data_IF_342815474149
#
_entry.id   IF_342815474149
#
_cell.length_a   1.000
_cell.length_b   1.000
_cell.length_c   1.000
_cell.angle_alpha   90.00
_cell.angle_beta   90.00
_cell.angle_gamma   90.00
#
_symmetry.space_group_name_H-M   'P 1'
#
loop_
_entity.id
_entity.type
_entity.pdbx_description
1 polymer ?
#
# COMPACT_ATOMS: atom_id res chain seq x y z
N UNK A 1 -8.78 -9.80 17.21
CA UNK A 1 -7.72 -10.15 16.29
C UNK A 1 -7.48 -11.98 15.70
N UNK A 2 -7.63 -12.41 14.94
CA UNK A 2 -7.32 -13.67 15.13
C UNK A 2 -5.84 -14.11 15.03
N UNK A 3 -4.82 -14.79 15.65
CA UNK A 3 -4.10 -15.34 16.12
C UNK A 3 -3.24 -15.88 14.69
N UNK A 4 -2.41 -15.46 13.60
CA UNK A 4 -2.19 -16.21 12.50
C UNK A 4 -1.38 -17.57 12.75
N UNK A 5 -2.06 -18.24 12.40
CA UNK A 5 -1.79 -20.38 12.44
C UNK A 5 -0.55 -20.26 11.60
N UNK A 6 0.26 -21.21 12.21
CA UNK A 6 1.05 -21.90 11.05
C UNK A 6 0.74 -22.06 9.72
N UNK A 7 -0.02 -22.17 9.61
CA UNK A 7 -1.19 -22.94 8.35
C UNK A 7 -0.79 -21.56 7.36
N UNK A 8 -1.24 -20.18 7.72
CA UNK A 8 -1.94 -19.27 7.17
C UNK A 8 -0.59 -18.87 6.98
N UNK A 9 0.59 -19.02 7.97
CA UNK A 9 1.86 -18.37 7.56
C UNK A 9 2.67 -18.78 6.35
N UNK A 10 2.31 -20.53 6.14
CA UNK A 10 3.03 -21.20 4.97
C UNK A 10 2.44 -20.46 4.04
N UNK A 11 0.76 -20.77 4.12
CA UNK A 11 -0.03 -19.62 2.80
C UNK A 11 0.31 -18.74 2.22
N UNK A 12 0.63 -17.61 2.92
CA UNK A 12 1.18 -16.50 2.68
C UNK A 12 2.73 -16.47 1.90
N UNK A 13 3.64 -17.30 2.66
CA UNK A 13 4.94 -17.67 2.14
C UNK A 13 4.89 -18.58 0.96
N UNK A 14 3.67 -19.38 0.42
CA UNK A 14 2.86 -19.49 -0.69
C UNK A 14 2.80 -18.70 -2.02
N UNK A 15 2.23 -17.32 -1.40
CA UNK A 15 1.98 -15.99 -2.27
C UNK A 15 3.41 -15.63 -2.61
N UNK A 16 3.55 -15.36 -1.37
CA UNK A 16 5.49 -14.90 -1.82
C UNK A 16 6.01 -15.61 -2.52
N UNK A 17 6.27 -16.53 -2.83
CA UNK A 17 6.80 -17.25 -3.96
C UNK A 17 6.32 -17.09 -4.99
N UNK A 18 5.32 -17.35 -5.55
CA UNK A 18 4.13 -17.18 -6.35
C UNK A 18 4.42 -15.68 -6.35
N UNK A 19 4.48 -14.89 -6.54
CA UNK A 19 4.82 -13.35 -6.89
C UNK A 19 5.99 -13.39 -7.18
N UNK A 20 7.33 -13.60 -6.63
CA UNK A 20 8.36 -14.09 -7.54
C UNK A 20 8.31 -14.74 -8.80
N UNK A 21 8.03 -15.91 -8.81
CA UNK A 21 8.20 -16.67 -9.90
C UNK A 21 6.68 -15.82 -11.20
N UNK A 22 5.69 -15.30 -10.51
CA UNK A 22 5.04 -14.42 -11.58
C UNK A 22 5.60 -13.87 -12.37
N UNK A 23 6.38 -12.41 -11.73
CA UNK A 23 7.25 -11.42 -11.77
C UNK A 23 8.48 -11.69 -13.01
N UNK A 24 8.89 -13.01 -12.25
CA UNK A 24 10.21 -13.59 -13.41
C UNK A 24 10.00 -13.72 -14.60
N UNK A 25 8.10 -14.42 -14.74
CA UNK A 25 7.90 -14.59 -16.26
C UNK A 25 7.35 -13.37 -16.87
N UNK A 26 6.71 -12.25 -16.16
CA UNK A 26 6.47 -11.06 -17.22
C UNK A 26 7.75 -10.54 -17.41
N UNK A 27 8.44 -10.52 -16.88
CA UNK A 27 10.08 -9.92 -17.21
C UNK A 27 10.47 -10.32 -18.56
N UNK A 28 10.89 -11.98 -18.14
CA UNK A 28 10.62 -12.73 -19.67
C UNK A 28 10.27 -12.63 -20.80
N UNK A 29 9.05 -12.58 -20.54
CA UNK A 29 8.03 -12.68 -21.50
C UNK A 29 6.49 -11.67 -21.30
N UNK A 30 6.83 -10.09 -21.76
CA UNK A 30 5.61 -9.37 -21.40
C UNK A 30 4.45 -9.72 -21.81
N UNK A 31 3.54 -10.24 -21.20
CA UNK A 31 2.41 -9.67 -21.40
C UNK A 31 2.14 -8.50 -21.19
N UNK A 32 0.50 -7.86 -21.30
CA UNK A 32 0.33 -6.61 -21.23
C UNK A 32 0.84 -6.18 -20.55
N UNK A 33 1.42 -4.54 -20.31
CA UNK A 33 1.66 -4.14 -19.58
C UNK A 33 1.54 -3.64 -18.69
N UNK A 34 0.33 -3.76 -18.33
CA UNK A 34 -0.46 -3.30 -17.12
C UNK A 34 -1.31 -4.33 -16.50
N UNK A 35 -0.73 -5.71 -16.60
CA UNK A 35 -1.81 -6.94 -15.98
C UNK A 35 -0.54 -6.84 -14.47
N UNK A 36 0.43 -6.65 -14.20
CA UNK A 36 1.16 -6.98 -13.25
C UNK A 36 2.13 -5.73 -12.34
N UNK A 37 2.54 -6.24 -11.27
CA UNK A 37 2.91 -4.94 -10.48
C UNK A 37 4.60 -5.54 -10.06
N UNK A 38 5.39 -5.05 -10.37
CA UNK A 38 7.10 -4.82 -10.28
C UNK A 38 7.23 -5.33 -9.14
N UNK A 39 6.48 -4.48 -8.11
CA UNK A 39 6.76 -4.37 -6.46
C UNK A 39 5.89 -6.08 -5.77
N UNK A 40 5.10 -6.33 -6.60
CA UNK A 40 4.49 -7.76 -5.54
C UNK A 40 5.15 -9.02 -4.87
N UNK A 41 6.54 -8.63 -5.07
CA UNK A 41 7.53 -9.85 -4.23
C UNK A 41 7.94 -9.30 -3.24
N UNK A 42 7.73 -7.78 -3.08
CA UNK A 42 8.25 -7.05 -1.76
C UNK A 42 7.14 -6.83 -0.71
N UNK A 43 6.14 -6.16 -1.51
CA UNK A 43 4.59 -6.44 -0.93
C UNK A 43 4.55 -7.67 -0.23
N UNK A 44 4.38 -8.96 -0.94
CA UNK A 44 4.84 -10.44 -0.09
C UNK A 44 5.41 -10.15 1.35
N UNK A 45 7.13 -9.74 0.85
CA UNK A 45 7.79 -10.10 1.54
C UNK A 45 8.26 -9.18 2.79
N UNK A 46 7.39 -8.02 2.81
CA UNK A 46 7.38 -7.13 4.10
C UNK A 46 5.45 -7.47 4.62
N UNK A 47 4.77 -8.13 3.86
CA UNK A 47 3.88 -8.91 4.78
C UNK A 47 3.86 -10.09 5.54
N UNK A 48 5.06 -11.06 5.06
CA UNK A 48 5.12 -12.18 5.69
C UNK A 48 6.37 -11.86 6.84
N UNK A 49 6.77 -10.79 6.79
CA UNK A 49 7.78 -10.45 7.63
C UNK A 49 7.12 -10.30 9.16
N UNK A 50 6.04 -8.98 8.90
CA UNK A 50 5.51 -8.88 9.85
C UNK A 50 4.52 -9.99 10.47
N UNK A 51 4.11 -10.61 9.76
CA UNK A 51 3.43 -11.97 10.61
C UNK A 51 4.73 -12.88 11.36
N UNK A 52 5.78 -12.90 10.48
CA UNK A 52 6.14 -14.07 11.62
C UNK A 52 7.12 -13.31 12.63
N UNK A 53 7.09 -11.78 12.55
CA UNK A 53 7.36 -11.32 14.01
C UNK A 53 6.87 -11.22 14.91
N UNK A 54 4.91 -10.60 15.09
CA UNK A 54 3.92 -10.77 15.59
C UNK A 54 2.88 -12.22 16.07
N UNK A 55 3.37 -13.27 15.05
CA UNK A 55 3.32 -14.55 15.30
C UNK A 55 3.58 -15.37 16.62
N UNK A 56 2.86 -15.94 17.65
CA UNK A 56 3.01 -16.77 19.24
C UNK A 56 3.29 -18.13 18.37
N UNK A 57 4.07 -18.53 17.53
CA UNK A 57 4.52 -19.71 17.00
C UNK A 57 5.59 -20.08 18.48
N UNK A 58 5.55 -21.48 18.48
CA UNK A 58 6.60 -21.88 18.90
C UNK A 58 8.09 -21.85 18.11
N UNK A 59 9.32 -21.65 18.86
CA UNK A 59 10.27 -21.53 18.76
C UNK A 59 10.64 -22.46 17.38
N UNK A 60 10.33 -23.43 17.27
CA UNK A 60 11.05 -24.86 16.41
C UNK A 60 10.22 -24.55 15.04
N UNK A 61 8.65 -24.07 15.72
CA UNK A 61 7.56 -23.80 13.92
C UNK A 61 8.46 -22.49 13.39
N UNK A 62 8.55 -21.06 14.17
CA UNK A 62 9.06 -20.57 14.09
C UNK A 62 10.46 -20.27 12.83
N UNK A 63 10.87 -21.17 13.46
CA UNK A 63 12.61 -21.68 12.93
C UNK A 63 12.32 -21.63 11.48
N UNK A 64 11.68 -23.09 11.34
CA UNK A 64 11.26 -23.81 9.66
C UNK A 64 10.71 -22.73 8.99
N UNK A 65 9.78 -21.89 9.75
CA UNK A 65 8.57 -20.56 8.61
C UNK A 65 10.26 -19.66 8.12
N UNK A 66 11.05 -19.02 8.75
CA UNK A 66 12.04 -18.15 8.78
C UNK A 66 13.12 -18.94 7.77
N UNK A 67 13.16 -19.94 7.98
CA UNK A 67 14.28 -20.74 6.75
C UNK A 67 13.45 -20.37 5.80
N UNK A 68 12.38 -20.98 5.26
CA UNK A 68 11.76 -20.81 4.13
C UNK A 68 11.66 -19.16 3.71
N UNK A 69 11.22 -18.15 4.12
CA UNK A 69 11.74 -17.01 4.17
C UNK A 69 12.16 -16.07 3.46
N UNK A 70 13.75 -16.74 4.41
CA UNK A 70 15.20 -16.52 3.93
C UNK A 70 15.16 -17.16 2.38
N UNK A 71 15.06 -18.68 1.85
CA UNK A 71 15.11 -19.10 0.89
C UNK A 71 14.17 -18.48 -0.42
N UNK A 72 12.92 -18.34 -0.06
CA UNK A 72 12.40 -17.12 -1.20
C UNK A 72 12.50 -15.44 -1.45
N UNK A 73 13.47 -14.97 -0.40
CA UNK A 73 14.05 -13.85 -0.67
C UNK A 73 15.26 -14.14 -1.19
N UNK A 74 15.74 -14.88 -1.15
CA UNK A 74 17.35 -15.23 -1.81
C UNK A 74 17.02 -15.71 -3.53
N UNK A 75 16.03 -16.24 -3.47
CA UNK A 75 14.98 -16.50 -4.74
C UNK A 75 14.87 -15.10 -5.48
N UNK A 76 14.23 -14.37 -4.42
CA UNK A 76 13.27 -12.67 -5.35
C UNK A 76 15.11 -12.13 -5.22
N UNK A 77 16.57 -12.44 -4.53
CA UNK A 77 17.67 -11.50 -4.57
C UNK A 77 18.05 -11.69 -6.34
N UNK A 78 18.36 -13.32 -6.59
CA UNK A 78 18.90 -13.82 -7.58
C UNK A 78 18.05 -13.15 -8.88
N UNK A 79 16.66 -12.58 -8.41
CA UNK A 79 15.73 -11.94 -9.81
C UNK A 79 16.42 -10.86 -9.78
N UNK A 80 16.75 -9.94 -9.08
CA UNK A 80 16.97 -8.95 -9.24
C UNK A 80 18.39 -8.86 -9.99
N UNK A 81 19.46 -9.94 -9.42
CA UNK A 81 20.47 -9.96 -10.23
C UNK A 81 20.29 -10.25 -11.64
N UNK A 82 19.45 -11.08 -12.18
CA UNK A 82 19.47 -11.87 -13.59
C UNK A 82 18.97 -10.59 -14.56
N UNK A 83 17.69 -9.60 -14.29
CA UNK A 83 17.30 -9.18 -14.63
C UNK A 83 17.99 -7.65 -14.63
N UNK A 84 18.57 -7.70 -13.73
CA UNK A 84 19.59 -6.39 -13.66
C UNK A 84 18.89 -5.28 -13.61
N UNK A 85 19.31 -4.45 -14.41
CA UNK A 85 18.58 -2.93 -14.59
C UNK A 85 16.98 -2.56 -15.23
N UNK A 86 16.96 -3.97 -16.03
CA UNK A 86 15.12 -4.22 -16.71
C UNK A 86 14.31 -4.03 -15.23
N UNK A 87 14.60 -5.09 -14.62
CA UNK A 87 13.58 -4.79 -13.63
C UNK A 87 14.09 -3.70 -12.67
N UNK A 88 14.91 -3.25 -12.46
CA UNK A 88 15.10 -2.11 -11.36
C UNK A 88 14.41 -0.65 -12.10
N UNK A 89 14.45 -0.99 -13.07
CA UNK A 89 13.63 0.30 -13.87
C UNK A 89 12.11 0.63 -13.60
N UNK A 90 11.95 -0.86 -13.59
CA UNK A 90 10.36 -1.29 -13.60
C UNK A 90 9.85 -0.98 -11.47
N UNK A 91 10.68 -1.54 -11.06
CA UNK A 91 10.57 -1.33 -9.35
C UNK A 91 11.01 0.36 -9.41
N UNK A 92 11.59 1.27 -10.12
CA UNK A 92 11.84 2.28 -10.04
C UNK A 92 10.51 3.25 -10.40
N UNK A 93 9.67 3.50 -11.41
CA UNK A 93 8.35 3.57 -11.72
C UNK A 93 7.49 3.13 -11.36
N UNK A 94 7.42 1.64 -10.39
CA UNK A 94 6.76 1.55 -9.26
C UNK A 94 6.46 2.52 -7.99
N UNK A 95 7.84 2.53 -7.46
CA UNK A 95 8.14 3.33 -6.25
C UNK A 95 7.42 4.49 -6.41
N UNK A 96 7.75 5.76 -7.57
CA UNK A 96 7.32 7.15 -7.78
C UNK A 96 6.07 6.70 -7.50
N UNK A 97 5.27 5.66 -8.43
CA UNK A 97 3.51 5.60 -8.30
C UNK A 97 3.26 5.30 -6.94
N UNK A 98 3.97 4.92 -6.06
CA UNK A 98 3.58 4.36 -4.57
C UNK A 98 3.74 5.88 -3.88
N UNK A 99 5.06 6.07 -4.13
CA UNK A 99 5.07 7.40 -3.08
C UNK A 99 3.48 8.43 -3.36
N UNK A 100 3.28 8.66 -5.17
CA UNK A 100 2.56 9.90 -5.23
C UNK A 100 1.03 9.18 -4.24
N UNK A 101 0.60 7.79 -4.75
CA UNK A 101 -0.67 7.17 -4.03
C UNK A 101 -0.65 7.34 -2.30
N UNK A 102 0.74 7.20 -1.19
CA UNK A 102 0.96 7.85 -0.24
C UNK A 102 0.21 8.66 -0.19
N UNK A 103 1.34 9.90 -0.66
CA UNK A 103 0.83 11.46 -0.42
C UNK A 103 -0.87 11.57 -0.75
N UNK A 104 -1.77 11.08 -1.95
CA UNK A 104 -3.12 11.15 -2.26
C UNK A 104 -3.58 10.76 -1.36
N UNK A 105 -3.54 9.39 0.17
CA UNK A 105 -4.09 8.89 0.66
C UNK A 105 -3.79 9.50 2.14
N UNK A 106 -2.33 10.18 2.15
CA UNK A 106 -2.29 10.86 3.35
C UNK A 106 -3.34 12.11 3.26
N UNK A 107 -3.58 13.10 2.20
CA UNK A 107 -4.46 14.15 1.91
C UNK A 107 -5.92 14.09 2.22
N UNK A 108 -5.88 12.32 1.50
CA UNK A 108 -7.49 12.55 1.77
C UNK A 108 -8.16 11.34 3.54
N UNK A 109 -7.02 11.02 3.82
CA UNK A 109 -7.13 10.60 5.58
C UNK A 109 -7.79 11.65 6.36
N UNK A 110 -6.80 12.81 5.72
CA UNK A 110 -7.11 14.15 6.89
C UNK A 110 -8.13 14.96 6.43
N UNK A 111 -8.50 14.69 5.88
CA UNK A 111 -9.74 15.14 5.01
C UNK A 111 -11.70 14.72 5.29
N UNK A 112 -10.79 13.14 5.57
CA UNK A 112 -12.42 12.58 5.65
C UNK A 112 -12.67 12.15 7.00
N UNK A 113 -11.32 12.01 8.01
CA UNK A 113 -10.64 11.20 8.92
C UNK A 113 -11.29 9.56 9.42
N UNK A 114 -10.85 9.27 8.08
CA UNK A 114 -10.71 7.60 7.81
C UNK A 114 -9.57 6.89 8.38
N UNK A 115 -9.66 5.92 9.14
CA UNK A 115 -9.42 5.09 10.22
C UNK A 115 -9.06 3.88 8.97
N UNK A 116 -9.30 3.64 7.91
CA UNK A 116 -9.51 2.57 6.81
C UNK A 116 -8.41 3.07 5.86
N UNK A 117 -7.81 4.33 5.61
CA UNK A 117 -7.06 5.13 4.86
C UNK A 117 -5.87 4.58 5.35
N UNK A 118 -5.59 5.18 6.49
CA UNK A 118 -4.67 4.89 7.79
C UNK A 118 -3.48 3.93 7.52
N UNK A 119 -4.27 2.56 7.19
CA UNK A 119 -4.37 1.41 7.12
C UNK A 119 -3.57 0.79 6.40
N UNK A 120 -4.08 1.45 5.06
CA UNK A 120 -3.48 1.37 3.71
C UNK A 120 -2.64 2.01 3.87
N UNK A 121 -2.02 3.41 4.04
CA UNK A 121 -0.90 4.18 4.00
C UNK A 121 0.18 3.36 5.22
N UNK A 122 -0.12 2.43 5.89
CA UNK A 122 0.98 1.75 6.93
C UNK A 122 1.98 0.86 5.60
N UNK A 123 1.29 -0.18 5.18
CA UNK A 123 1.58 -1.05 4.19
C UNK A 123 2.23 -0.39 3.01
N UNK A 124 1.41 0.69 2.51
CA UNK A 124 2.02 1.44 1.46
C UNK A 124 3.97 1.89 1.95
N UNK A 125 3.55 2.89 3.08
CA UNK A 125 5.12 3.31 3.60
C UNK A 125 6.23 2.47 3.97
N UNK A 126 5.67 0.87 3.91
CA UNK A 126 6.82 0.01 4.17
C UNK A 126 7.01 -0.47 2.95
N UNK A 127 6.17 -0.68 2.01
CA UNK A 127 6.71 -0.91 0.50
C UNK A 127 7.63 -0.19 0.01
N UNK A 128 7.43 1.23 0.14
CA UNK A 128 8.28 2.20 -0.47
C UNK A 128 9.45 2.16 0.45
N UNK A 129 9.90 2.13 1.73
CA UNK A 129 10.38 1.94 2.13
C UNK A 129 11.69 0.77 1.74
N UNK A 130 11.48 -0.83 1.67
CA UNK A 130 11.77 -1.47 0.68
C UNK A 130 12.34 -1.33 -0.39
N UNK A 131 11.50 -0.43 -1.08
CA UNK A 131 11.97 -0.43 -2.63
C UNK A 131 12.79 0.59 -2.41
N UNK A 132 13.19 1.62 -2.00
CA UNK A 132 13.92 2.62 -1.70
C UNK A 132 14.83 2.23 -1.74
N UNK A 133 15.44 1.00 -0.22
CA UNK A 133 16.37 0.52 -0.17
C UNK A 133 17.46 -0.83 -1.36
N UNK A 134 16.57 -0.63 -1.83
CA UNK A 134 16.77 -1.77 -3.09
C UNK A 134 17.58 -1.17 -4.51
N UNK A 135 16.68 0.40 -4.42
CA UNK A 135 17.37 1.08 -5.59
C UNK A 135 18.35 2.29 -5.25
N UNK A 136 18.58 2.30 -3.86
CA UNK A 136 19.40 3.55 -3.26
C UNK A 136 21.04 3.13 -3.69
N UNK A 137 21.36 2.31 -4.06
CA UNK A 137 22.44 2.19 -5.09
C UNK A 137 22.97 2.23 -6.52
N UNK A 138 21.57 2.34 -7.47
CA UNK A 138 21.48 2.41 -8.50
C UNK A 138 20.79 4.07 -9.05
N UNK A 139 20.28 4.65 -8.13
CA UNK A 139 19.58 6.09 -8.62
C UNK A 139 19.71 6.63 -7.40
N UNK A 140 19.43 8.45 -8.12
CA UNK A 140 19.46 9.40 -6.83
C UNK A 140 18.41 9.97 -6.48
N UNK A 141 18.21 8.61 -5.22
CA UNK A 141 16.71 8.96 -4.81
C UNK A 141 16.53 9.72 -3.93
N UNK A 142 17.31 10.84 -3.50
CA UNK A 142 17.11 11.80 -2.45
C UNK A 142 16.07 13.08 -2.46
N UNK A 143 15.04 13.04 -3.77
CA UNK A 143 13.92 13.60 -3.52
C UNK A 143 13.07 13.14 -3.58
N UNK A 144 12.92 11.44 -3.97
CA UNK A 144 11.48 10.70 -3.22
C UNK A 144 11.51 10.73 -1.88
N UNK A 145 12.70 10.07 -0.79
CA UNK A 145 13.30 10.54 0.27
C UNK A 145 12.42 11.50 1.06
N UNK A 146 12.97 13.08 0.56
CA UNK A 146 12.45 13.87 1.01
C UNK A 146 10.77 13.71 1.27
N UNK A 147 10.77 13.58 -0.27
CA UNK A 147 8.94 13.70 -0.19
C UNK A 147 7.87 12.71 0.68
N UNK A 148 8.84 11.81 0.94
CA UNK A 148 8.09 10.53 2.20
C UNK A 148 8.32 10.97 3.23
N UNK A 149 9.65 11.79 3.40
CA UNK A 149 9.42 12.23 4.86
C UNK A 149 8.45 13.07 5.26
N UNK A 150 8.06 14.68 4.26
CA UNK A 150 7.32 15.57 4.31
C UNK A 150 6.38 15.22 4.36
N UNK A 151 5.56 14.10 3.58
CA UNK A 151 4.46 13.73 3.93
C UNK A 151 4.48 12.78 5.51
N UNK A 152 5.19 11.89 5.79
CA UNK A 152 5.24 11.56 7.00
C UNK A 152 5.05 12.52 8.24
N UNK A 153 5.78 13.94 8.19
CA UNK A 153 5.93 14.73 9.13
C UNK A 153 4.46 15.43 8.81
N UNK A 154 3.64 15.63 8.11
CA UNK A 154 2.47 16.57 7.91
C UNK A 154 1.35 15.19 8.55
N UNK A 155 1.03 13.87 8.17
CA UNK A 155 0.87 12.87 8.61
C UNK A 155 0.46 12.71 10.44
N UNK A 156 1.89 13.01 10.75
CA UNK A 156 1.99 12.95 12.61
C UNK A 156 1.48 14.42 12.89
N UNK A 157 1.41 15.12 12.03
CA UNK A 157 0.46 16.40 12.90
C UNK A 157 -0.71 16.32 12.90
N UNK A 158 -1.09 15.87 11.29
CA UNK A 158 -2.75 15.69 11.68
C UNK A 158 -3.31 14.91 12.71
N UNK A 159 -2.29 13.49 13.01
CA UNK A 159 -3.00 12.77 14.38
C UNK A 159 -2.90 13.28 15.47
N UNK A 160 -1.84 14.61 15.81
CA UNK A 160 -2.03 15.65 17.09
C UNK A 160 -3.31 16.40 17.25
N UNK A 161 -3.56 17.09 16.31
CA UNK A 161 -4.42 17.80 15.74
C UNK A 161 -6.03 16.98 16.53
N UNK A 162 -5.91 15.84 15.41
CA UNK A 162 -7.21 15.21 16.22
C UNK A 162 -7.27 14.26 17.45
N UNK A 163 -5.86 14.30 18.22
CA UNK A 163 -5.92 13.80 19.65
C UNK A 163 -6.28 15.02 20.35
N UNK A 164 -5.65 16.07 20.67
CA UNK A 164 -6.28 17.32 21.25
C UNK A 164 -7.73 17.62 20.38
N UNK A 165 -9.16 16.84 20.42
CA UNK A 165 -10.62 17.54 20.75
C UNK A 165 -10.45 18.34 22.08
N UNK A 166 -9.89 19.13 21.90
CA UNK A 166 -10.72 20.53 22.80
C UNK A 166 -11.99 20.33 23.70
N UNK A 167 -12.11 19.84 24.89
CA UNK A 167 -13.24 19.85 25.51
C UNK A 167 -13.88 20.77 25.25
N UNK A 168 -15.13 20.02 25.13
CA UNK A 168 -16.24 21.01 24.69
C UNK A 168 -16.75 22.32 25.62
N UNK A 169 -15.69 22.97 26.51
CA UNK A 169 -16.18 23.53 26.91
C UNK A 169 -16.37 25.29 25.92
N UNK A 170 -17.60 25.32 25.78
CA UNK A 170 -17.95 27.03 25.75
C UNK A 170 -17.50 27.72 23.84
N UNK A 171 -18.21 27.20 23.26
CA UNK A 171 -17.96 28.06 21.65
C UNK A 171 -20.20 28.50 22.04
N UNK A 172 -20.67 29.75 22.00
CA UNK A 172 -21.88 29.38 21.67
C UNK A 172 -22.38 29.92 19.92
N UNK A 173 -23.06 29.00 19.53
CA UNK A 173 -23.91 28.53 18.35
C UNK A 173 -24.41 29.88 17.91
N UNK A 174 -23.41 30.49 16.51
CA UNK A 174 -24.35 31.81 16.32
C UNK A 174 -24.52 30.76 14.73
N UNK A 175 -25.77 30.27 14.46
CA UNK A 175 -26.37 29.37 13.52
C UNK A 175 -26.08 29.56 12.28
N UNK A 176 -26.34 28.10 11.67
CA UNK A 176 -26.71 27.58 10.23
C UNK A 176 -27.59 26.62 10.36
N UNK A 177 -29.16 27.02 10.83
CA UNK A 177 -29.99 26.36 10.74
C UNK A 177 -30.16 25.97 9.12
N UNK A 178 -29.79 25.05 8.33
CA UNK A 178 -30.48 24.09 7.37
C UNK A 178 -30.89 22.85 7.49
N UNK A 179 -31.93 22.62 7.85
CA UNK A 179 -32.70 20.98 8.24
C UNK A 179 -32.80 21.01 6.62
N UNK A 180 -32.07 19.44 6.60
CA UNK A 180 -32.30 18.50 5.68
C UNK A 180 -32.91 17.37 6.64
N UNK A 181 -34.17 17.36 6.51
CA UNK A 181 -35.19 16.24 6.62
C UNK A 181 -34.98 14.97 6.24
N UNK A 182 -35.28 13.74 6.84
CA UNK A 182 -35.80 12.64 6.19
C UNK A 182 -37.41 12.38 5.08
N UNK A 183 -37.12 12.50 4.08
CA UNK A 183 -38.32 12.19 3.47
C UNK A 183 -38.29 11.24 2.53
N UNK A 184 -38.59 10.00 2.62
CA UNK A 184 -38.93 9.11 1.73
C UNK A 184 -39.82 9.74 0.46
N UNK A 185 -39.21 9.92 -0.69
CA UNK A 185 -39.85 9.39 -1.95
C UNK A 185 -39.24 8.82 -3.11
N UNK A 186 -39.70 7.94 -3.68
CA UNK A 186 -40.13 6.93 -4.77
C UNK A 186 -40.11 8.32 -5.75
N UNK A 187 -39.22 8.48 -7.38
CA UNK A 187 -39.70 8.91 -8.09
C UNK A 187 -39.21 8.56 -9.25
N UNK A 188 -39.01 7.63 -10.21
CA UNK A 188 -38.58 7.60 -11.64
C UNK A 188 -39.00 8.22 -12.15
N UNK A 189 -37.88 8.76 -13.33
CA UNK A 189 -37.70 8.80 -14.57
C UNK A 189 -36.57 9.34 -15.45
N UNK A 190 -36.27 9.18 -16.50
CA UNK A 190 -36.57 9.80 -17.82
C UNK A 190 -34.90 9.68 -18.17
N UNK A 191 -34.41 9.26 -19.22
CA UNK A 191 -32.89 9.58 -19.80
C UNK A 191 -32.61 10.86 -21.08
N UNK A 192 -32.17 11.52 -21.43
CA UNK A 192 -31.42 11.84 -22.60
C UNK A 192 -29.98 11.41 -23.09
N UNK A 193 -29.51 10.64 -23.65
CA UNK A 193 -28.60 10.67 -25.12
C UNK A 193 -28.34 12.00 -25.85
N UNK A 194 -27.43 12.28 -25.81
CA UNK A 194 -27.05 13.30 -27.12
C UNK A 194 -26.54 12.72 -28.39
N UNK A 195 -27.21 12.79 -29.56
CA UNK A 195 -27.11 12.24 -30.88
C UNK A 195 -25.57 12.29 -32.07
N UNK A 196 -25.22 11.90 -32.52
CA UNK A 196 -24.38 12.13 -33.88
C UNK A 196 -24.54 11.52 -34.56
N UNK A 197 -25.52 11.89 -35.79
CA UNK A 197 -25.59 11.23 -37.04
C UNK A 197 -25.17 12.47 -38.19
N UNK A 198 -24.42 11.81 -39.15
CA UNK A 198 -24.22 12.52 -40.33
C UNK A 198 -22.82 12.69 -40.84
N UNK A 199 -21.89 12.24 -42.06
CA UNK A 199 -22.50 11.68 -43.46
C UNK A 199 -22.67 10.46 -43.35
#
# INVERSE_FOLDING_TARGET
MDTPSADFLKDQLTLFRQSVRETARNISAPSDPCSWHAGAPFTEKCRVRDLLVSSPLSMAEKTALVEEFHRVAEELDVLLVRYGQVYRDLLLVELENQVHAYHAETCLSSYWCDNECARSGRGRRELIEELLVQLRDHYPLSSLEMLVATIDDNAARDEVVMTDKVSSEEFPSYGLVMQCNHGNDKYLCGGARPSARHV
#
